data_IF_545133117135
#
_entry.id   IF_545133117135
#
_cell.length_a   1.000
_cell.length_b   1.000
_cell.length_c   1.000
_cell.angle_alpha   90.00
_cell.angle_beta   90.00
_cell.angle_gamma   90.00
#
_symmetry.space_group_name_H-M   'P 1'
#
loop_
_entity.id
_entity.type
_entity.pdbx_description
1 polymer ?
#
# COMPACT_ATOMS: atom_id res chain seq x y z
N UNK A 1 -7.57 17.34 -25.00
CA UNK A 1 -8.00 16.30 -23.70
C UNK A 1 -7.06 15.46 -24.14
N UNK A 2 -5.87 14.98 -23.33
CA UNK A 2 -4.93 13.71 -23.24
C UNK A 2 -5.58 12.88 -22.15
N UNK A 3 -6.14 11.79 -22.97
CA UNK A 3 -6.77 10.42 -22.42
C UNK A 3 -5.15 9.80 -21.60
N UNK A 4 -5.66 9.76 -19.98
CA UNK A 4 -4.11 9.40 -19.50
C UNK A 4 -4.14 7.91 -19.87
N UNK A 5 -2.46 8.09 -20.16
CA UNK A 5 -1.66 6.99 -20.96
C UNK A 5 -1.60 5.96 -19.91
N UNK A 6 -2.12 5.22 -19.79
CA UNK A 6 -2.18 3.69 -19.68
C UNK A 6 -0.96 3.12 -18.78
N UNK A 7 -0.76 3.52 -17.65
CA UNK A 7 0.67 3.04 -16.95
C UNK A 7 0.21 3.83 -14.92
N UNK A 8 -0.37 2.83 -14.61
CA UNK A 8 -0.48 2.81 -13.18
C UNK A 8 1.29 3.03 -12.37
N UNK A 9 1.36 4.27 -12.08
CA UNK A 9 2.80 4.51 -11.40
C UNK A 9 2.84 4.25 -10.18
N UNK A 10 3.87 4.03 -9.35
CA UNK A 10 3.89 3.41 -8.16
C UNK A 10 3.15 4.92 -6.73
N UNK A 11 3.44 5.64 -7.46
CA UNK A 11 2.91 7.09 -6.74
C UNK A 11 1.14 7.30 -7.11
N UNK A 12 0.40 6.27 -7.89
CA UNK A 12 -0.33 6.58 -8.45
C UNK A 12 -1.77 6.17 -7.29
N UNK A 13 -2.65 6.49 -6.81
CA UNK A 13 -3.69 6.28 -5.84
C UNK A 13 -4.49 5.17 -6.26
N UNK A 14 -4.55 4.36 -5.24
CA UNK A 14 -5.55 2.96 -5.48
C UNK A 14 -6.19 2.84 -3.89
N UNK A 15 -7.51 2.02 -4.57
CA UNK A 15 -8.26 1.81 -4.02
C UNK A 15 -8.10 0.36 -2.55
N UNK A 16 -7.76 0.34 -1.60
CA UNK A 16 -7.10 -0.80 -0.92
C UNK A 16 -8.39 -0.96 -0.06
N UNK A 17 -8.19 -2.51 0.51
CA UNK A 17 -9.04 -3.26 1.48
C UNK A 17 -8.23 -2.85 3.15
N UNK A 18 -8.69 -2.11 4.05
CA UNK A 18 -7.97 -2.21 5.22
C UNK A 18 -8.20 -3.48 5.62
N UNK A 19 -9.01 -4.43 5.69
CA UNK A 19 -9.32 -6.21 5.77
C UNK A 19 -9.65 -6.73 4.74
N UNK A 20 -8.65 -7.48 4.25
CA UNK A 20 -9.10 -8.16 3.18
C UNK A 20 -10.28 -9.41 3.00
N UNK A 21 -10.48 -9.77 4.34
CA UNK A 21 -11.05 -10.82 4.66
C UNK A 21 -12.96 -10.04 5.05
N UNK A 22 -12.36 -8.73 4.75
CA UNK A 22 -13.93 -8.23 4.57
C UNK A 22 -14.44 -7.63 2.89
N UNK A 23 -15.29 -7.63 2.43
CA UNK A 23 -15.72 -6.72 1.04
C UNK A 23 -15.28 -5.16 1.05
N UNK A 24 -15.69 -4.91 -0.25
CA UNK A 24 -15.61 -3.45 -0.28
C UNK A 24 -16.88 -2.80 0.13
N UNK A 25 -16.24 -2.09 1.59
CA UNK A 25 -17.19 -1.22 2.20
C UNK A 25 -17.04 0.53 2.57
N UNK A 26 -17.48 1.19 2.66
CA UNK A 26 -16.85 2.45 3.14
C UNK A 26 -16.15 2.38 4.07
N UNK A 27 -16.30 1.75 5.08
CA UNK A 27 -16.04 1.51 6.56
C UNK A 27 -14.60 0.75 6.09
N UNK A 28 -14.55 -0.42 5.23
CA UNK A 28 -13.21 -0.96 5.48
C UNK A 28 -12.26 -0.78 4.25
N UNK A 29 -12.72 0.35 3.40
CA UNK A 29 -11.75 0.79 1.94
C UNK A 29 -11.31 1.91 2.22
N UNK A 30 -9.98 2.29 1.82
CA UNK A 30 -9.27 3.75 1.79
C UNK A 30 -8.57 3.84 0.55
N UNK A 31 -7.94 5.13 0.57
CA UNK A 31 -6.86 5.35 -0.61
C UNK A 31 -5.75 5.33 -0.02
N UNK A 32 -4.85 4.54 -0.67
CA UNK A 32 -3.58 4.49 -0.70
C UNK A 32 -2.31 4.22 -1.82
N UNK A 33 -1.38 4.75 -1.96
CA UNK A 33 -0.46 4.79 -3.16
C UNK A 33 -0.61 2.91 -4.00
N UNK A 34 -0.17 2.76 -4.95
CA UNK A 34 0.33 1.42 -5.54
C UNK A 34 0.80 0.94 -5.34
N UNK A 35 2.21 1.91 -4.84
CA UNK A 35 3.63 0.64 -4.36
C UNK A 35 2.76 0.21 -2.95
N UNK A 36 2.35 0.92 -2.10
CA UNK A 36 1.84 0.83 -0.69
C UNK A 36 0.91 -0.19 -0.83
N UNK A 37 0.10 -0.68 -1.58
CA UNK A 37 -0.78 -1.38 -2.03
C UNK A 37 -0.30 -2.81 -2.30
N UNK A 38 1.07 -2.81 -3.24
CA UNK A 38 1.65 -3.74 -3.88
C UNK A 38 2.66 -4.45 -2.32
N UNK A 39 2.78 -3.25 -1.74
CA UNK A 39 3.75 -3.80 -0.18
C UNK A 39 2.91 -4.81 0.21
N UNK A 40 1.53 -4.14 1.13
CA UNK A 40 0.73 -4.62 1.83
C UNK A 40 -0.04 -6.11 1.02
N UNK A 41 0.35 -6.16 -0.08
CA UNK A 41 -0.11 -7.91 -0.55
C UNK A 41 0.37 -8.93 -0.61
N UNK A 42 2.08 -8.33 -0.62
CA UNK A 42 3.05 -9.04 -0.81
C UNK A 42 3.79 -9.29 0.32
N UNK A 43 3.19 -8.77 1.75
CA UNK A 43 3.92 -9.03 3.16
C UNK A 43 2.89 -8.66 4.25
N UNK A 44 3.09 -9.62 5.78
CA UNK A 44 2.26 -9.42 6.66
C UNK A 44 2.71 -8.05 7.51
N UNK A 45 2.07 -7.69 8.09
CA UNK A 45 2.01 -5.77 8.98
C UNK A 45 2.85 -6.42 10.14
N UNK A 46 3.57 -7.99 10.14
CA UNK A 46 4.51 -8.41 11.32
C UNK A 46 5.58 -8.16 9.99
N UNK A 47 6.14 -8.65 9.25
CA UNK A 47 7.11 -8.34 8.20
C UNK A 47 7.21 -6.82 7.98
N UNK A 48 6.25 -6.12 7.66
CA UNK A 48 6.71 -4.81 7.48
C UNK A 48 7.30 -4.22 8.27
N UNK A 49 6.50 -4.47 9.89
CA UNK A 49 7.11 -3.73 10.96
C UNK A 49 8.52 -4.33 11.35
N UNK A 50 8.78 -5.57 11.31
CA UNK A 50 10.36 -6.03 11.31
C UNK A 50 11.19 -5.52 10.50
N UNK A 51 11.38 -4.95 9.11
CA UNK A 51 11.62 -4.73 8.00
C UNK A 51 12.10 -3.20 8.75
N UNK A 52 10.57 -2.31 8.84
CA UNK A 52 10.24 -0.82 9.68
C UNK A 52 11.56 -0.79 10.69
N UNK A 53 11.94 -1.44 11.19
CA UNK A 53 12.44 -1.39 12.96
C UNK A 53 13.69 -1.53 12.40
N UNK A 54 14.13 -2.64 12.11
CA UNK A 54 15.39 -3.11 11.47
C UNK A 54 16.35 -2.06 10.44
N UNK A 55 15.24 -0.96 9.88
CA UNK A 55 16.12 0.27 8.99
C UNK A 55 15.83 1.49 9.86
N UNK A 56 15.42 1.67 11.19
CA UNK A 56 15.49 2.29 12.18
C UNK A 56 16.56 2.48 12.96
N UNK A 57 16.76 0.98 13.44
CA UNK A 57 17.96 0.69 14.41
C UNK A 57 19.06 0.82 13.26
N UNK A 58 18.98 1.16 12.27
CA UNK A 58 20.19 1.11 11.20
C UNK A 58 21.04 2.60 10.72
N UNK A 59 19.76 3.70 11.57
CA UNK A 59 19.92 4.67 11.11
C UNK A 59 19.45 5.39 9.97
N UNK A 60 18.68 4.42 9.25
CA UNK A 60 17.71 4.83 7.71
C UNK A 60 16.72 6.36 8.51
N UNK A 61 16.73 6.85 8.05
CA UNK A 61 15.91 7.70 7.74
C UNK A 61 15.55 8.77 6.16
#
# INVERSE_FOLDING_TARGET
LTLGAGKTVDGSPSVDRINPNKGYTPENCWIISHKANRIKSNATVCEIRMVAEGLENKGYY
#
